data_IF_342651902600
#
_entry.id   IF_342651902600
#
_cell.length_a   1.000
_cell.length_b   1.000
_cell.length_c   1.000
_cell.angle_alpha   90.00
_cell.angle_beta   90.00
_cell.angle_gamma   90.00
#
_symmetry.space_group_name_H-M   'P 1'
#
loop_
_entity.id
_entity.type
_entity.pdbx_description
1 polymer ?
#
# COMPACT_ATOMS: atom_id res chain seq x y z
N UNK A 1 37.91 30.06 37.40
CA UNK A 1 37.26 28.51 37.17
C UNK A 1 35.55 28.63 36.58
N UNK A 2 34.47 29.80 36.86
CA UNK A 2 33.63 29.92 36.25
C UNK A 2 33.68 30.87 34.89
N UNK A 3 34.54 31.62 34.19
CA UNK A 3 34.88 31.80 32.82
C UNK A 3 35.43 30.86 31.80
N UNK A 4 36.19 29.62 32.67
CA UNK A 4 36.54 28.55 31.26
C UNK A 4 35.01 28.07 30.95
N UNK A 5 34.70 27.59 32.24
CA UNK A 5 33.51 26.44 32.31
C UNK A 5 32.28 27.55 31.07
N UNK A 6 31.67 28.94 31.49
CA UNK A 6 31.01 29.58 30.12
C UNK A 6 31.38 29.34 28.82
N UNK A 7 32.85 29.66 28.80
CA UNK A 7 33.63 29.01 27.39
C UNK A 7 33.11 28.03 26.94
N UNK A 8 33.40 26.74 27.76
CA UNK A 8 33.70 25.55 27.09
C UNK A 8 31.73 24.98 26.96
N UNK A 9 30.95 25.73 27.71
CA UNK A 9 29.54 25.48 27.68
C UNK A 9 29.24 26.36 26.36
N UNK A 10 29.54 27.46 26.21
CA UNK A 10 29.28 28.36 25.00
C UNK A 10 29.64 27.67 23.85
N UNK A 11 30.26 27.15 23.82
CA UNK A 11 31.70 26.29 22.39
C UNK A 11 30.83 24.93 21.98
N UNK A 12 30.68 24.42 23.28
CA UNK A 12 29.47 23.13 23.15
C UNK A 12 28.01 23.13 22.38
N UNK A 13 27.09 24.18 22.88
CA UNK A 13 26.39 24.99 22.43
C UNK A 13 26.50 25.03 20.82
N UNK A 14 27.60 25.73 20.74
CA UNK A 14 27.83 26.22 19.36
C UNK A 14 28.05 25.65 18.43
N UNK A 15 28.73 24.03 18.82
CA UNK A 15 29.17 23.26 18.02
C UNK A 15 27.93 22.11 18.04
N UNK A 16 27.40 21.88 18.98
CA UNK A 16 25.85 21.35 18.69
C UNK A 16 24.89 21.85 18.11
N UNK A 17 24.56 23.29 17.65
CA UNK A 17 23.45 23.90 17.21
C UNK A 17 24.07 23.51 15.47
N UNK A 18 25.63 23.72 15.42
CA UNK A 18 25.94 23.70 14.14
C UNK A 18 26.37 22.19 13.27
N UNK A 19 26.52 20.92 14.15
CA UNK A 19 26.41 19.76 13.72
C UNK A 19 24.31 19.43 13.68
N UNK A 20 24.11 20.18 14.51
CA UNK A 20 22.53 19.99 14.24
C UNK A 20 21.96 20.45 13.04
N UNK A 21 22.16 21.80 12.82
CA UNK A 21 21.77 22.21 11.72
C UNK A 21 22.74 21.73 10.25
N UNK A 22 23.81 21.60 10.24
CA UNK A 22 24.07 20.63 9.16
C UNK A 22 23.67 19.68 9.04
N UNK A 23 23.06 18.58 9.64
CA UNK A 23 22.55 17.40 10.01
C UNK A 23 21.43 17.38 9.33
N UNK A 24 20.40 18.60 9.50
CA UNK A 24 19.30 18.92 9.03
C UNK A 24 18.95 19.41 7.52
N UNK A 25 20.28 20.08 7.24
CA UNK A 25 20.37 20.79 5.86
C UNK A 25 21.18 19.78 5.05
N UNK A 26 21.52 18.53 5.66
CA UNK A 26 22.02 17.12 4.80
C UNK A 26 20.53 16.28 4.34
N UNK A 27 20.11 16.38 5.49
CA UNK A 27 18.58 15.19 5.30
C UNK A 27 17.88 16.20 4.46
N UNK A 28 17.72 16.89 4.64
CA UNK A 28 16.81 17.98 3.53
C UNK A 28 17.61 17.95 2.17
N UNK A 29 18.28 18.12 1.63
CA UNK A 29 19.01 18.18 0.50
C UNK A 29 19.26 16.34 -0.39
N UNK A 30 18.73 15.60 0.86
CA UNK A 30 20.19 14.39 0.35
C UNK A 30 18.57 13.70 -0.49
N UNK A 31 19.05 12.73 -1.72
CA UNK A 31 18.03 12.10 -2.06
C UNK A 31 17.63 10.62 -1.54
N UNK A 32 16.40 10.05 -1.99
CA UNK A 32 16.81 8.56 -1.33
C UNK A 32 17.92 7.17 -2.23
N UNK A 33 18.46 6.63 -1.46
CA UNK A 33 19.39 5.87 -1.42
C UNK A 33 18.60 4.79 -2.81
N UNK A 34 18.74 5.09 -4.22
CA UNK A 34 18.02 4.07 -5.06
C UNK A 34 19.23 3.68 -6.41
N UNK A 35 18.67 2.33 -7.14
CA UNK A 35 18.95 2.42 -8.47
C UNK A 35 19.27 3.69 -9.37
N UNK A 36 20.11 3.52 -11.10
CA UNK A 36 19.17 4.15 -11.46
C UNK A 36 18.03 3.33 -12.52
N UNK A 37 16.63 3.89 -12.82
CA UNK A 37 15.78 3.22 -13.56
C UNK A 37 16.33 1.80 -14.51
N UNK A 38 16.10 0.97 -14.56
CA UNK A 38 16.69 -0.05 -15.47
C UNK A 38 16.16 0.12 -16.76
N UNK A 39 17.50 0.00 -18.02
CA UNK A 39 16.66 0.76 -19.21
C UNK A 39 16.52 -0.09 -20.19
N UNK A 40 15.13 -1.10 -19.82
CA UNK A 40 14.11 -1.98 -20.18
C UNK A 40 13.59 -1.12 -21.08
N UNK A 41 12.62 -1.88 -22.20
CA UNK A 41 11.01 -2.22 -22.70
C UNK A 41 10.55 -2.84 -22.92
N UNK A 42 9.50 -3.17 -21.73
CA UNK A 42 8.66 -3.86 -21.35
C UNK A 42 7.75 -4.54 -22.72
N UNK A 43 7.86 -5.78 -23.14
CA UNK A 43 7.01 -6.36 -24.37
C UNK A 43 5.58 -6.00 -24.38
N UNK A 44 4.99 -5.40 -24.85
CA UNK A 44 3.56 -5.52 -24.83
C UNK A 44 2.60 -6.84 -25.70
N UNK A 45 2.73 -8.36 -24.83
CA UNK A 45 2.03 -9.42 -25.56
C UNK A 45 0.99 -9.49 -24.69
N UNK A 46 -0.14 -10.03 -24.94
CA UNK A 46 -1.48 -10.04 -24.31
C UNK A 46 -1.59 -11.21 -23.22
N UNK A 47 0.05 -12.26 -22.96
CA UNK A 47 -0.32 -12.70 -21.72
C UNK A 47 0.12 -12.37 -20.91
N UNK A 48 1.06 -11.15 -20.78
CA UNK A 48 1.95 -10.05 -20.34
C UNK A 48 0.63 -9.23 -19.62
N UNK A 49 -0.04 -8.83 -20.50
CA UNK A 49 -1.16 -7.62 -20.02
C UNK A 49 -2.09 -8.16 -19.16
N UNK A 50 -2.63 -9.59 -19.59
CA UNK A 50 -3.66 -10.74 -18.89
C UNK A 50 -2.62 -10.60 -17.52
N UNK A 51 -2.04 -10.85 -17.43
CA UNK A 51 -0.74 -11.24 -15.96
C UNK A 51 -0.91 -9.47 -15.32
N UNK A 52 -0.43 -8.87 -16.10
CA UNK A 52 -0.28 -6.95 -15.37
C UNK A 52 -2.33 -6.71 -14.46
N UNK A 53 -2.69 -6.95 -15.68
CA UNK A 53 -4.14 -7.15 -14.86
C UNK A 53 -4.49 -7.85 -13.48
N UNK A 54 -4.25 -9.14 -13.37
CA UNK A 54 -4.26 -9.67 -12.53
C UNK A 54 -3.16 -9.17 -11.49
N UNK A 55 -2.08 -8.69 -11.44
CA UNK A 55 -1.04 -7.70 -10.24
C UNK A 55 -2.09 -6.95 -10.08
N UNK A 56 -2.38 -5.99 -10.79
CA UNK A 56 -3.10 -4.64 -10.71
C UNK A 56 -4.40 -4.68 -9.54
N UNK A 57 -4.91 -5.75 -9.97
CA UNK A 57 -6.04 -6.00 -9.19
C UNK A 57 -5.99 -6.55 -7.66
N UNK A 58 -4.70 -7.56 -7.63
CA UNK A 58 -4.38 -8.09 -6.44
C UNK A 58 -3.81 -7.38 -5.42
N UNK A 59 -2.71 -6.87 -6.27
CA UNK A 59 -2.11 -5.35 -5.69
C UNK A 59 -3.19 -3.95 -5.22
N UNK A 60 -4.40 -3.83 -5.38
CA UNK A 60 -5.42 -2.73 -5.51
C UNK A 60 -4.87 -1.31 -5.87
N UNK A 61 -4.53 -1.79 -7.41
CA UNK A 61 -3.67 -0.29 -7.64
C UNK A 61 -5.09 1.10 -8.25
N UNK A 62 -6.03 0.09 -8.26
CA UNK A 62 -7.68 1.05 -7.86
C UNK A 62 -7.62 1.25 -6.78
N UNK A 63 -7.59 1.43 -5.51
CA UNK A 63 -7.61 1.72 -4.00
C UNK A 63 -7.22 2.79 -3.93
N UNK A 64 -6.13 3.22 -4.68
CA UNK A 64 -5.37 4.25 -4.30
C UNK A 64 -5.21 5.34 -5.29
N UNK A 65 -5.33 4.79 -6.74
CA UNK A 65 -5.35 5.40 -8.14
C UNK A 65 -5.99 5.81 -8.45
N UNK A 66 -7.52 5.36 -8.36
CA UNK A 66 -8.86 5.45 -9.28
C UNK A 66 -10.02 6.44 -8.47
N UNK A 67 -11.05 6.91 -9.06
CA UNK A 67 -12.09 7.54 -8.16
C UNK A 67 -13.02 6.66 -8.20
N UNK A 68 -13.56 6.32 -6.96
CA UNK A 68 -14.26 5.14 -6.08
C UNK A 68 -15.63 5.66 -5.51
N UNK A 69 -16.15 5.05 -5.31
CA UNK A 69 -17.89 5.29 -5.38
C UNK A 69 -17.85 4.54 -4.08
N UNK A 70 -17.63 5.46 -2.99
CA UNK A 70 -17.44 4.77 -1.79
C UNK A 70 -18.88 4.73 -1.02
N UNK A 71 -20.13 5.46 -1.73
CA UNK A 71 -21.69 4.96 -1.26
C UNK A 71 -21.99 3.35 -1.53
N UNK A 72 -21.55 2.87 -2.01
CA UNK A 72 -21.56 1.06 -2.61
C UNK A 72 -20.62 -0.11 -1.89
N UNK A 73 -20.40 -0.62 -1.86
CA UNK A 73 -20.20 -2.35 -1.00
C UNK A 73 -18.77 -2.37 -2.20
N UNK A 74 -17.55 -2.00 -1.09
CA UNK A 74 -16.37 -2.35 -1.18
C UNK A 74 -16.08 -0.92 -2.14
N UNK A 75 -16.25 0.05 -2.35
CA UNK A 75 -16.27 1.02 -2.93
C UNK A 75 -15.96 1.01 -4.36
N UNK A 76 -16.64 0.52 -5.54
CA UNK A 76 -16.46 0.21 -6.98
C UNK A 76 -15.51 1.33 -7.73
N UNK A 77 -15.00 1.08 -8.78
CA UNK A 77 -14.43 2.23 -9.40
C UNK A 77 -15.36 2.60 -10.30
N UNK A 78 -15.17 4.20 -10.10
CA UNK A 78 -15.54 5.02 -11.60
C UNK A 78 -15.34 4.54 -12.55
N UNK A 79 -15.49 3.82 -13.74
CA UNK A 79 -14.14 3.41 -14.73
C UNK A 79 -13.97 4.71 -15.54
N UNK A 80 -14.92 5.63 -15.68
CA UNK A 80 -14.04 7.26 -16.14
C UNK A 80 -13.56 7.94 -15.39
N UNK A 81 -13.10 6.95 -14.01
CA UNK A 81 -12.13 8.02 -13.39
C UNK A 81 -10.77 6.96 -12.83
N UNK A 82 -10.95 5.56 -13.72
CA UNK A 82 -9.89 4.45 -13.19
C UNK A 82 -8.24 4.98 -13.71
N UNK A 83 -7.73 4.72 -12.71
CA UNK A 83 -5.82 5.54 -12.80
C UNK A 83 -5.47 6.89 -12.73
N UNK A 84 -7.08 7.74 -12.69
CA UNK A 84 -7.20 9.11 -12.91
C UNK A 84 -6.13 9.74 -11.57
N UNK A 85 -5.57 9.30 -11.14
CA UNK A 85 -5.17 9.75 -9.33
C UNK A 85 -6.11 10.78 -8.65
N UNK A 86 -6.10 10.67 -7.29
CA UNK A 86 -6.76 11.21 -6.41
C UNK A 86 -5.78 12.14 -5.31
N UNK A 87 -6.43 12.88 -4.27
CA UNK A 87 -6.56 13.63 -3.57
C UNK A 87 -6.71 12.64 -2.45
N UNK A 88 -6.39 12.37 -1.46
CA UNK A 88 -6.84 11.65 0.57
C UNK A 88 -7.41 12.26 0.69
N UNK A 89 -8.25 12.36 1.51
CA UNK A 89 -9.40 13.61 2.40
C UNK A 89 -8.70 13.86 3.36
N UNK A 90 -9.05 14.69 3.98
CA UNK A 90 -7.90 15.04 5.77
C UNK A 90 -7.80 14.09 6.71
N UNK A 91 -9.26 13.20 6.90
CA UNK A 91 -10.13 12.41 7.90
C UNK A 91 -9.41 11.44 7.81
N UNK A 92 -8.27 10.55 6.82
CA UNK A 92 -7.61 9.66 7.09
C UNK A 92 -6.10 10.40 8.01
N UNK A 93 -6.32 11.91 7.94
CA UNK A 93 -5.17 11.90 9.33
C UNK A 93 -3.60 11.75 9.08
N UNK A 94 -3.32 12.13 7.64
CA UNK A 94 -2.22 11.61 7.00
C UNK A 94 -1.30 13.08 7.66
N UNK A 95 -0.08 12.71 7.23
CA UNK A 95 0.88 14.27 7.60
C UNK A 95 0.61 15.19 6.60
N UNK A 96 -0.11 15.81 5.82
CA UNK A 96 0.24 16.81 5.05
C UNK A 96 -1.30 16.15 4.19
N UNK A 97 -0.98 17.18 2.83
CA UNK A 97 -1.97 17.06 1.31
C UNK A 97 -1.32 15.87 0.84
N UNK A 98 -1.96 14.56 1.17
CA UNK A 98 -1.62 13.37 0.30
C UNK A 98 -1.91 13.37 -0.74
N UNK A 99 -1.65 12.43 -2.14
CA UNK A 99 -1.81 12.08 -3.41
C UNK A 99 -1.34 10.73 -3.83
N UNK A 100 -2.53 10.05 -4.83
CA UNK A 100 -2.13 9.18 -5.07
C UNK A 100 -1.82 10.11 -6.72
N UNK A 101 -1.13 9.97 -7.47
CA UNK A 101 -0.71 10.46 -8.85
C UNK A 101 -1.59 9.76 -9.90
N UNK A 102 -1.87 10.27 -10.99
CA UNK A 102 -2.34 9.45 -12.39
C UNK A 102 -1.31 8.72 -12.85
N UNK A 103 -1.77 7.69 -13.15
CA UNK A 103 -0.87 6.43 -13.43
C UNK A 103 -1.32 5.61 -15.00
N UNK A 104 -2.38 6.33 -15.56
CA UNK A 104 -2.80 6.21 -16.45
C UNK A 104 -1.83 6.60 -17.66
N UNK A 105 -1.43 6.28 -18.78
CA UNK A 105 -0.82 6.61 -20.27
C UNK A 105 -0.74 8.16 -20.62
N UNK A 106 -1.58 8.94 -20.08
CA UNK A 106 -1.46 10.50 -20.37
C UNK A 106 -0.08 10.96 -20.37
N UNK A 107 0.25 11.74 -21.72
CA UNK A 107 1.57 11.85 -21.57
C UNK A 107 1.99 13.28 -20.89
N UNK A 108 0.99 14.09 -20.56
CA UNK A 108 1.38 15.56 -19.72
C UNK A 108 1.19 15.08 -18.13
N UNK A 109 0.36 14.62 -17.61
CA UNK A 109 -0.40 14.36 -16.63
C UNK A 109 -0.13 13.03 -15.90
N UNK A 110 0.03 12.05 -16.87
CA UNK A 110 -0.15 10.59 -15.92
C UNK A 110 1.63 9.95 -16.32
N UNK A 111 1.49 8.77 -16.83
CA UNK A 111 3.63 8.11 -17.03
C UNK A 111 3.21 8.24 -18.24
N UNK A 112 2.68 8.42 -19.57
CA UNK A 112 2.63 7.99 -21.10
C UNK A 112 4.14 8.66 -20.91
N UNK A 113 4.95 9.28 -20.89
CA UNK A 113 5.95 10.18 -20.79
C UNK A 113 7.24 9.32 -19.83
N UNK A 114 6.64 8.54 -19.41
CA UNK A 114 7.91 8.18 -18.16
C UNK A 114 8.67 6.30 -18.61
N UNK A 115 9.55 5.99 -18.82
CA UNK A 115 10.28 4.89 -19.28
C UNK A 115 9.48 3.88 -18.65
N UNK A 116 9.73 2.48 -18.85
CA UNK A 116 9.16 1.30 -18.12
C UNK A 116 9.77 1.34 -16.96
N UNK A 117 11.29 1.54 -16.97
CA UNK A 117 12.45 1.07 -15.90
C UNK A 117 12.09 2.35 -14.67
N UNK A 118 11.66 3.55 -14.94
CA UNK A 118 10.96 4.71 -14.25
C UNK A 118 9.57 4.44 -13.72
N UNK A 119 8.91 3.54 -14.16
CA UNK A 119 7.20 3.11 -13.84
C UNK A 119 7.82 1.97 -12.58
N UNK A 120 8.64 0.93 -13.23
CA UNK A 120 9.31 -0.23 -12.24
C UNK A 120 10.16 0.76 -10.72
N UNK A 121 10.87 1.42 -11.15
CA UNK A 121 11.41 1.48 -10.25
C UNK A 121 10.85 2.84 -9.13
N UNK A 122 9.90 3.40 -9.72
CA UNK A 122 8.51 3.81 -8.51
C UNK A 122 7.64 2.51 -8.07
N UNK A 123 7.67 1.86 -8.59
CA UNK A 123 6.73 0.61 -7.71
C UNK A 123 7.37 0.01 -6.77
N UNK A 124 8.58 -0.80 -7.57
CA UNK A 124 9.21 -1.71 -6.33
C UNK A 124 10.37 -0.68 -5.82
N UNK A 125 10.44 0.34 -5.62
CA UNK A 125 11.55 1.19 -4.68
C UNK A 125 11.15 2.59 -4.07
N UNK A 126 10.10 2.75 -4.75
CA UNK A 126 9.25 4.11 -4.08
C UNK A 126 9.79 5.27 -4.35
N UNK A 127 10.60 5.15 -6.00
CA UNK A 127 11.32 6.35 -6.60
C UNK A 127 10.45 7.73 -7.58
N UNK A 128 9.87 8.48 -7.26
CA UNK A 128 9.84 8.99 -9.23
C UNK A 128 10.49 9.26 -10.04
N UNK A 129 10.23 9.71 -10.91
CA UNK A 129 11.53 9.83 -12.35
C UNK A 129 12.07 11.04 -12.21
N UNK A 130 11.82 11.92 -11.24
CA UNK A 130 12.71 13.04 -10.72
C UNK A 130 13.40 12.49 -9.31
N UNK A 131 13.49 11.56 -9.12
CA UNK A 131 14.21 10.96 -8.37
C UNK A 131 13.67 10.78 -6.57
N UNK A 132 12.92 11.85 -6.35
CA UNK A 132 11.85 12.02 -5.23
C UNK A 132 11.46 10.84 -4.57
N UNK A 133 11.51 10.53 -3.34
CA UNK A 133 10.74 9.28 -2.62
C UNK A 133 9.47 9.61 -2.69
N UNK A 134 8.84 8.67 -3.09
CA UNK A 134 7.00 8.63 -3.17
C UNK A 134 6.87 8.40 -1.50
N UNK A 135 5.85 8.99 -0.82
CA UNK A 135 5.09 8.91 0.16
C UNK A 135 4.54 7.10 0.54
N UNK A 136 4.91 6.72 1.59
CA UNK A 136 5.29 5.61 1.89
C UNK A 136 3.85 4.79 2.15
N UNK A 137 2.36 5.30 1.51
CA UNK A 137 1.51 4.89 1.71
C UNK A 137 1.19 3.97 0.20
N UNK A 138 2.11 4.14 -0.58
CA UNK A 138 2.21 3.43 -1.47
C UNK A 138 2.93 2.18 -0.70
N UNK A 139 2.72 1.35 -1.12
CA UNK A 139 3.06 -0.50 -0.56
C UNK A 139 4.60 -0.73 -1.23
N UNK A 140 5.16 0.45 -1.57
CA UNK A 140 6.72 -0.23 -2.40
C UNK A 140 7.31 -0.97 -1.72
N UNK A 141 7.47 -1.04 -0.30
CA UNK A 141 8.11 -1.82 0.91
C UNK A 141 7.97 -3.43 0.57
N UNK A 142 6.36 -3.79 0.14
CA UNK A 142 5.51 -4.74 -0.46
C UNK A 142 6.42 -5.07 -1.75
N UNK A 143 5.86 -4.28 -2.35
CA UNK A 143 6.00 -4.40 -3.75
C UNK A 143 7.50 -4.61 -4.34
N UNK A 144 8.36 -4.26 -3.49
CA UNK A 144 9.99 -4.56 -3.81
C UNK A 144 10.32 -6.23 -3.66
N UNK A 145 9.45 -6.65 -3.54
CA UNK A 145 9.43 -8.83 -3.61
C UNK A 145 8.62 -9.41 -4.85
N UNK A 146 7.78 -8.10 -5.39
CA UNK A 146 7.49 -8.55 -6.40
C UNK A 146 8.43 -8.72 -7.84
N UNK A 147 7.99 -10.51 -8.61
CA UNK A 147 9.08 -10.62 -9.53
C UNK A 147 9.12 -9.66 -10.10
N UNK A 148 10.54 -10.27 -10.95
CA UNK A 148 10.66 -9.13 -12.14
C UNK A 148 9.67 -9.29 -13.60
N UNK A 149 9.36 -10.55 -13.40
CA UNK A 149 7.84 -10.71 -14.63
C UNK A 149 7.17 -10.33 -14.04
N UNK A 150 6.51 -10.01 -12.93
CA UNK A 150 4.80 -9.80 -12.31
C UNK A 150 5.07 -8.01 -12.62
N UNK A 151 5.78 -7.60 -12.10
CA UNK A 151 6.75 -6.07 -12.30
C UNK A 151 6.26 -5.03 -13.79
N UNK A 152 7.11 -6.25 -14.20
CA UNK A 152 6.87 -6.12 -15.74
C UNK A 152 5.48 -6.24 -16.34
N UNK A 153 4.94 -7.46 -16.21
CA UNK A 153 3.16 -7.24 -16.51
C UNK A 153 2.89 -6.56 -16.37
N UNK A 154 2.86 -5.91 -15.07
CA UNK A 154 1.99 -4.41 -14.54
C UNK A 154 2.43 -3.79 -15.14
N UNK A 155 3.19 -2.87 -15.65
CA UNK A 155 3.98 -1.83 -16.77
C UNK A 155 2.94 -2.15 -17.85
N UNK A 156 3.21 -3.40 -18.95
CA UNK A 156 2.70 -3.23 -19.66
C UNK A 156 0.92 -3.22 -19.45
N UNK A 157 0.07 -3.67 -18.29
CA UNK A 157 -1.08 -3.32 -18.41
C UNK A 157 -1.70 -1.75 -18.08
N UNK A 158 -0.70 -1.23 -17.43
CA UNK A 158 -0.68 -0.06 -17.29
C UNK A 158 -0.76 1.16 -18.66
N UNK A 159 0.08 0.24 -19.31
CA UNK A 159 0.35 0.88 -20.49
C UNK A 159 -0.55 0.98 -21.36
N UNK A 160 -2.16 -0.12 -21.28
CA UNK A 160 -3.02 -0.06 -21.62
C UNK A 160 -4.27 0.33 -21.17
N UNK A 161 -4.08 1.09 -20.04
CA UNK A 161 -5.33 1.93 -19.33
C UNK A 161 -5.64 2.71 -20.27
N UNK A 162 -6.97 3.13 -20.78
CA UNK A 162 -7.02 4.82 -21.22
C UNK A 162 -6.73 5.95 -20.90
N UNK A 163 -6.11 6.33 -21.44
CA UNK A 163 -5.55 8.43 -21.36
C UNK A 163 -6.42 9.04 -20.69
N UNK A 164 -6.43 9.67 -19.55
CA UNK A 164 -6.99 10.36 -18.93
C UNK A 164 -6.04 11.46 -18.34
N UNK A 165 -6.34 12.79 -19.04
CA UNK A 165 -6.00 14.23 -18.21
C UNK A 165 -6.43 14.17 -16.88
N UNK A 166 -5.21 14.53 -16.01
CA UNK A 166 -6.12 14.96 -15.04
C UNK A 166 -4.75 15.43 -13.98
N UNK A 167 -4.44 16.86 -13.56
CA UNK A 167 -3.41 17.01 -13.06
C UNK A 167 -3.52 16.89 -11.62
N UNK A 168 -3.10 16.03 -10.90
CA UNK A 168 -2.76 15.84 -9.69
C UNK A 168 -2.05 16.65 -8.82
N UNK A 169 -2.03 17.25 -7.75
CA UNK A 169 -0.87 17.79 -7.28
C UNK A 169 0.18 17.21 -6.60
N UNK A 170 1.11 17.34 -6.54
CA UNK A 170 2.55 17.03 -5.90
C UNK A 170 1.94 16.36 -4.19
N UNK A 171 2.05 15.52 -3.47
CA UNK A 171 1.75 15.43 -2.12
C UNK A 171 2.58 16.38 -0.90
N UNK A 172 2.07 17.09 -0.25
CA UNK A 172 3.22 18.11 0.35
C UNK A 172 2.87 17.55 1.72
N UNK A 173 4.01 16.68 2.21
CA UNK A 173 4.49 16.11 3.58
C UNK A 173 4.57 16.73 4.46
N UNK A 174 4.04 17.20 5.89
CA UNK A 174 4.50 18.06 6.64
C UNK A 174 5.98 17.22 7.57
N UNK A 175 6.65 18.40 7.88
CA UNK A 175 8.13 18.26 8.79
C UNK A 175 7.72 17.75 10.07
N UNK A 176 8.41 16.41 10.58
CA UNK A 176 9.23 15.83 10.31
C UNK A 176 9.28 14.79 9.06
N UNK A 177 8.38 14.30 8.72
CA UNK A 177 7.88 12.92 8.07
C UNK A 177 8.20 13.15 6.85
N UNK A 178 8.29 14.46 6.02
CA UNK A 178 9.28 14.80 4.81
C UNK A 178 10.20 14.51 4.62
N UNK A 179 10.83 14.92 5.74
CA UNK A 179 12.46 14.22 5.81
C UNK A 179 13.02 12.86 5.70
N UNK A 180 11.66 12.10 6.98
CA UNK A 180 12.03 10.85 6.98
C UNK A 180 12.22 9.76 6.10
N UNK A 181 10.29 10.24 5.08
CA UNK A 181 10.07 9.38 4.34
C UNK A 181 11.45 9.11 3.22
N UNK A 182 12.16 10.43 2.94
CA UNK A 182 13.64 9.85 2.34
C UNK A 182 14.53 8.58 2.77
N UNK A 183 14.22 8.37 3.58
CA UNK A 183 15.06 6.84 4.18
C UNK A 183 14.27 5.30 3.33
N UNK A 184 12.82 5.60 3.33
CA UNK A 184 12.05 4.83 3.12
C UNK A 184 12.23 3.80 1.80
N UNK A 185 12.38 4.49 0.55
CA UNK A 185 13.14 3.91 -0.68
C UNK A 185 14.38 3.45 0.09
N UNK A 186 14.42 1.72 -1.05
CA UNK A 186 15.75 0.84 -0.87
C UNK A 186 15.26 0.51 -2.11
N UNK A 187 16.61 0.63 -2.66
CA UNK A 187 16.95 -0.79 -4.45
C UNK A 187 16.33 -1.88 -4.21
N UNK A 188 15.94 -2.12 -5.24
CA UNK A 188 15.51 -3.65 -5.63
C UNK A 188 16.22 -4.26 -6.37
N UNK A 189 16.48 -5.46 -5.69
CA UNK A 189 17.46 -6.70 -6.77
C UNK A 189 16.85 -6.96 -7.55
N UNK A 190 17.53 -8.01 -8.47
CA UNK A 190 16.43 -9.42 -9.24
C UNK A 190 15.85 -9.91 -8.34
N UNK A 191 14.29 -10.20 -8.56
CA UNK A 191 13.34 -11.20 -7.84
C UNK A 191 12.35 -12.03 -9.09
N UNK A 192 13.33 -13.56 -8.99
CA UNK A 192 13.12 -14.15 -9.74
C UNK A 192 11.26 -14.69 -9.38
N UNK A 193 10.82 -15.25 -10.28
CA UNK A 193 9.08 -15.55 -10.47
C UNK A 193 8.96 -16.57 -9.86
N UNK A 194 7.76 -16.41 -8.73
CA UNK A 194 7.77 -17.48 -7.38
C UNK A 194 7.18 -19.04 -8.27
N UNK A 195 8.10 -19.93 -7.14
CA UNK A 195 7.56 -21.10 -7.52
C UNK A 195 6.19 -21.46 -7.38
N UNK A 196 5.19 -21.65 -8.32
CA UNK A 196 3.79 -22.21 -7.87
C UNK A 196 3.51 -22.99 -7.52
N UNK A 197 4.27 -24.33 -7.67
CA UNK A 197 4.12 -25.64 -7.33
C UNK A 197 4.70 -25.66 -5.55
N UNK A 198 5.07 -24.76 -4.82
CA UNK A 198 5.55 -24.48 -3.61
C UNK A 198 4.02 -23.62 -3.21
N UNK A 199 2.95 -24.25 -2.85
CA UNK A 199 2.05 -23.25 -2.32
C UNK A 199 1.65 -22.73 -1.49
N UNK A 200 3.02 -22.68 0.01
CA UNK A 200 3.31 -22.12 0.80
C UNK A 200 4.28 -20.67 0.16
N UNK A 201 5.47 -20.96 -0.14
CA UNK A 201 6.01 -19.99 -0.90
C UNK A 201 4.96 -18.94 -1.45
N UNK A 202 4.22 -19.69 -2.69
CA UNK A 202 3.75 -19.26 -3.60
C UNK A 202 2.27 -18.08 -3.03
N UNK A 203 1.97 -19.07 -1.58
CA UNK A 203 1.12 -17.76 -0.67
C UNK A 203 1.09 -16.57 -0.29
N UNK A 204 2.68 -17.17 0.34
CA UNK A 204 3.14 -15.89 1.17
C UNK A 204 3.50 -14.49 0.23
N UNK A 205 4.02 -15.39 -1.21
CA UNK A 205 4.60 -14.11 -2.00
C UNK A 205 2.92 -12.57 -2.49
N UNK A 206 1.84 -13.75 -2.38
CA UNK A 206 0.18 -13.21 -3.18
C UNK A 206 0.10 -12.31 -1.70
N UNK A 207 0.33 -12.82 -0.62
CA UNK A 207 -0.35 -12.00 0.94
C UNK A 207 0.77 -10.43 0.73
N UNK A 208 2.11 -10.70 0.85
CA UNK A 208 2.73 -9.63 0.42
C UNK A 208 2.53 -8.68 -0.70
N UNK A 209 2.60 -9.08 -1.81
CA UNK A 209 2.47 -8.12 -3.04
C UNK A 209 1.38 -7.77 -2.99
N UNK A 210 0.19 -8.51 -2.43
CA UNK A 210 -1.20 -7.93 -2.14
C UNK A 210 -1.30 -7.06 -1.06
N UNK A 211 -0.34 -6.60 -0.24
CA UNK A 211 -0.20 -5.65 1.19
C UNK A 211 -1.22 -6.02 1.99
N UNK A 212 -1.46 -7.24 2.42
CA UNK A 212 -2.25 -7.99 3.31
C UNK A 212 -2.03 -7.25 4.86
N UNK A 213 -0.47 -7.27 4.65
CA UNK A 213 0.22 -7.06 6.34
C UNK A 213 0.02 -5.30 6.29
N UNK A 214 -0.08 -4.39 5.43
CA UNK A 214 -0.07 -2.84 5.30
C UNK A 214 -1.68 -2.48 6.16
N UNK A 215 -2.50 -3.42 5.91
CA UNK A 215 -3.98 -2.90 6.27
C UNK A 215 -4.06 -3.83 7.56
N UNK A 216 -3.75 -5.53 7.31
CA UNK A 216 -4.47 -6.05 8.77
C UNK A 216 -3.48 -6.17 9.36
N UNK A 217 -2.37 -5.32 10.07
CA UNK A 217 -1.23 -4.87 11.05
C UNK A 217 -1.31 -4.02 11.54
N UNK A 218 -1.25 -3.40 13.07
CA UNK A 218 -1.67 -2.39 14.01
C UNK A 218 -0.34 -1.78 13.77
N UNK A 219 -0.37 -0.75 13.65
CA UNK A 219 0.65 0.17 13.17
C UNK A 219 0.21 1.63 14.63
N UNK A 220 1.38 1.67 15.35
CA UNK A 220 1.79 3.21 16.29
C UNK A 220 2.87 3.66 15.79
N UNK A 221 2.74 5.06 15.61
CA UNK A 221 3.57 6.26 15.19
C UNK A 221 4.50 5.76 13.58
N UNK A 222 3.01 5.05 12.86
CA UNK A 222 3.65 4.78 11.39
C UNK A 222 4.49 3.56 11.30
N UNK A 223 5.03 2.36 12.96
CA UNK A 223 5.77 1.43 12.93
C UNK A 223 4.52 0.45 13.08
N UNK A 224 4.84 -0.31 12.53
CA UNK A 224 4.02 -2.05 12.95
C UNK A 224 4.42 -2.55 14.04
N UNK A 225 3.25 -2.62 15.24
CA UNK A 225 3.60 -3.55 16.38
C UNK A 225 4.01 -4.50 15.97
N UNK A 226 5.53 -4.74 17.44
CA UNK A 226 6.17 -5.84 17.30
C UNK A 226 4.69 -7.16 17.61
N UNK A 227 5.24 -8.23 17.03
CA UNK A 227 4.47 -9.26 17.79
C UNK A 227 2.89 -9.48 16.97
N UNK A 228 2.30 -8.46 16.41
CA UNK A 228 1.10 -7.95 16.17
C UNK A 228 0.81 -8.45 14.19
N UNK A 229 1.67 -8.82 13.34
CA UNK A 229 1.72 -8.96 12.34
C UNK A 229 0.31 -9.82 12.01
N UNK A 230 -0.58 -9.10 11.09
CA UNK A 230 -1.57 -10.04 10.53
C UNK A 230 -2.82 -9.69 11.78
N UNK A 231 -2.44 -8.76 12.99
CA UNK A 231 -3.47 -9.24 13.74
C UNK A 231 -4.80 -8.58 14.13
N UNK A 232 -4.86 -7.38 12.72
CA UNK A 232 -5.48 -6.56 13.10
C UNK A 232 -5.92 -5.06 13.29
N UNK A 233 -6.84 -4.36 13.82
CA UNK A 233 -6.85 -3.21 14.35
C UNK A 233 -6.51 -1.95 13.77
N UNK A 234 -6.49 -2.17 12.66
CA UNK A 234 -5.64 -0.49 11.84
C UNK A 234 -7.09 -0.05 11.65
N UNK A 235 -7.48 1.08 11.72
CA UNK A 235 -8.66 1.89 11.72
C UNK A 235 -8.99 2.39 10.47
N UNK A 236 -9.57 2.86 9.79
CA UNK A 236 -10.03 3.56 8.30
C UNK A 236 -10.75 4.90 8.68
N UNK A 237 -10.85 5.76 7.92
CA UNK A 237 -12.13 6.81 8.08
C UNK A 237 -12.27 6.97 6.32
N UNK A 238 -13.53 7.31 6.18
CA UNK A 238 -13.71 7.97 4.52
C UNK A 238 -14.95 8.64 4.49
N UNK A 239 -14.80 9.70 4.74
CA UNK A 239 -16.46 10.52 4.99
C UNK A 239 -16.61 10.24 6.39
N UNK A 240 -18.41 9.93 6.08
CA UNK A 240 -19.08 9.55 7.56
C UNK A 240 -18.53 7.99 7.92
N UNK A 241 -17.89 7.11 7.66
CA UNK A 241 -17.95 6.05 7.33
C UNK A 241 -16.45 5.62 8.57
N UNK A 242 -16.30 4.50 8.98
CA UNK A 242 -15.14 3.77 9.55
C UNK A 242 -14.87 2.50 9.74
N UNK A 243 -14.13 2.03 9.55
CA UNK A 243 -13.97 0.45 9.88
C UNK A 243 -12.67 -0.27 10.19
N UNK A 244 -12.12 -1.15 11.05
CA UNK A 244 -11.37 -1.75 11.50
C UNK A 244 -10.93 -2.84 11.24
N UNK A 245 -9.53 -3.08 10.36
CA UNK A 245 -8.96 -4.47 9.95
C UNK A 245 -9.36 -5.52 10.15
N UNK A 246 -9.74 -6.65 10.35
CA UNK A 246 -9.85 -7.89 11.28
C UNK A 246 -8.54 -8.45 11.38
N UNK A 247 -8.64 -9.10 12.50
CA UNK A 247 -7.46 -10.46 12.56
C UNK A 247 -7.66 -11.39 11.39
N UNK A 248 -6.12 -11.76 11.01
CA UNK A 248 -6.23 -12.52 9.85
C UNK A 248 -4.86 -13.88 10.44
N UNK A 249 -4.73 -13.94 11.82
CA UNK A 249 -3.84 -14.40 11.90
C UNK A 249 -4.99 -15.85 12.34
N UNK A 250 -3.96 -17.10 12.65
CA UNK A 250 -4.78 -18.27 12.73
C UNK A 250 -5.29 -18.49 14.05
N UNK A 251 -5.78 -17.82 14.95
CA UNK A 251 -6.23 -17.34 16.26
C UNK A 251 -7.39 -17.92 15.97
N UNK A 252 -7.73 -19.15 16.83
CA UNK A 252 -9.02 -20.18 16.92
C UNK A 252 -10.30 -18.97 17.53
N UNK A 253 -10.05 -17.86 17.98
CA UNK A 253 -10.85 -17.20 19.02
C UNK A 253 -11.13 -15.56 17.97
N UNK A 254 -10.09 -15.21 17.88
CA UNK A 254 -10.11 -13.73 17.22
C UNK A 254 -10.02 -13.56 15.55
N UNK A 255 -9.11 -14.74 14.74
CA UNK A 255 -8.60 -14.86 13.60
C UNK A 255 -9.37 -15.64 12.82
N UNK A 256 -8.68 -16.57 11.99
CA UNK A 256 -9.23 -17.52 10.99
C UNK A 256 -8.73 -18.78 11.47
N UNK A 257 -8.75 -18.96 12.55
CA UNK A 257 -7.85 -20.44 13.06
C UNK A 257 -9.23 -21.21 13.36
N UNK A 258 -10.48 -20.90 13.24
CA UNK A 258 -11.81 -22.25 12.54
C UNK A 258 -12.29 -21.87 11.59
N UNK A 259 -11.55 -21.32 10.52
CA UNK A 259 -12.10 -21.51 9.04
C UNK A 259 -11.18 -22.69 8.64
N UNK A 260 -12.04 -23.31 7.57
CA UNK A 260 -11.64 -24.02 6.22
C UNK A 260 -11.03 -23.37 5.47
N UNK A 261 -10.68 -24.29 4.34
CA UNK A 261 -10.01 -23.74 3.05
C UNK A 261 -11.63 -23.29 2.25
N UNK A 262 -12.44 -24.06 2.25
CA UNK A 262 -13.65 -24.14 1.87
C UNK A 262 -14.36 -22.59 2.06
N UNK A 263 -14.25 -22.51 3.45
CA UNK A 263 -15.03 -21.30 3.51
C UNK A 263 -14.44 -19.93 3.56
N UNK A 264 -12.81 -19.71 3.68
CA UNK A 264 -12.45 -18.88 3.13
C UNK A 264 -12.28 -18.78 1.79
N UNK A 265 -12.46 -19.25 1.02
CA UNK A 265 -12.73 -19.24 -0.45
C UNK A 265 -13.90 -18.60 -0.22
N UNK A 266 -15.30 -19.29 -0.15
CA UNK A 266 -16.52 -18.96 -0.29
C UNK A 266 -16.47 -17.07 0.47
N UNK A 267 -16.04 -16.79 1.31
CA UNK A 267 -15.64 -14.90 1.89
C UNK A 267 -15.45 -14.28 0.43
N UNK A 268 -14.64 -14.20 -0.33
CA UNK A 268 -14.24 -13.82 -1.27
C UNK A 268 -15.57 -14.50 -2.39
N UNK A 269 -15.81 -15.14 -2.98
CA UNK A 269 -16.53 -15.44 -4.04
C UNK A 269 -18.24 -15.27 -3.65
N UNK A 270 -18.75 -14.47 -2.16
CA UNK A 270 -19.74 -13.97 -2.02
C UNK A 270 -19.84 -12.88 -2.97
N UNK A 271 -19.21 -12.34 -3.24
CA UNK A 271 -18.89 -10.97 -3.70
C UNK A 271 -18.84 -10.70 -5.61
N UNK A 272 -18.53 -12.10 -5.98
CA UNK A 272 -18.68 -12.26 -7.68
C UNK A 272 -19.84 -11.37 -8.14
N UNK A 273 -20.51 -11.75 -7.73
CA UNK A 273 -22.52 -11.08 -7.97
C UNK A 273 -22.14 -9.66 -8.22
N UNK A 274 -21.54 -8.85 -7.14
CA UNK A 274 -21.26 -7.67 -7.47
C UNK A 274 -20.65 -7.24 -8.28
N UNK A 275 -19.31 -7.73 -8.42
CA UNK A 275 -18.45 -7.34 -9.55
C UNK A 275 -18.77 -7.13 -11.11
N UNK A 276 -19.65 -8.01 -11.21
CA UNK A 276 -20.95 -8.25 -12.79
C UNK A 276 -22.08 -7.36 -12.55
N UNK A 277 -22.80 -7.61 -11.66
CA UNK A 277 -24.16 -7.20 -11.43
C UNK A 277 -24.05 -5.37 -10.62
N UNK A 278 -22.94 -4.84 -10.15
CA UNK A 278 -23.01 -3.65 -9.27
C UNK A 278 -23.30 -4.21 -7.89
N UNK A 279 -22.41 -3.34 -7.38
CA UNK A 279 -22.84 -3.43 -5.67
C UNK A 279 -23.89 -2.72 -4.99
N UNK A 280 -24.35 -2.99 -3.93
CA UNK A 280 -25.29 -2.12 -2.95
C UNK A 280 -24.78 -0.89 -2.50
N UNK A 281 -25.96 -0.08 -1.83
CA UNK A 281 -25.63 0.75 -1.11
C UNK A 281 -25.01 0.06 -0.33
N UNK A 282 -24.10 1.12 0.82
CA UNK A 282 -23.89 0.67 2.22
C UNK A 282 -24.17 1.79 3.33
N UNK A 283 -24.40 0.78 4.47
CA UNK A 283 -24.45 1.69 5.47
C UNK A 283 -23.54 1.73 6.30
N UNK A 284 -23.17 2.47 7.50
CA UNK A 284 -22.33 2.07 8.62
C UNK A 284 -21.97 0.88 9.15
N UNK A 285 -22.69 -0.04 8.95
CA UNK A 285 -22.53 -1.22 9.21
C UNK A 285 -21.86 -1.91 8.63
N UNK A 286 -22.33 -1.91 7.01
CA UNK A 286 -21.89 -2.93 5.86
C UNK A 286 -20.47 -2.07 4.61
N UNK A 287 -19.83 -0.57 5.60
CA UNK A 287 -18.87 -0.04 4.62
C UNK A 287 -17.24 -1.24 4.91
N UNK A 288 -16.48 -1.13 4.08
CA UNK A 288 -15.78 -1.79 4.22
C UNK A 288 -14.60 -1.03 2.76
N UNK A 289 -12.98 -1.13 3.21
CA UNK A 289 -11.92 -0.80 1.77
C UNK A 289 -11.60 -2.02 1.88
N UNK A 290 -11.68 -3.04 2.54
CA UNK A 290 -10.76 -4.41 2.36
C UNK A 290 -11.28 -4.82 0.46
N UNK A 291 -10.52 -4.74 -0.62
CA UNK A 291 -11.17 -5.11 -1.85
C UNK A 291 -11.71 -6.22 -2.57
N UNK A 292 -12.46 -6.49 -1.78
CA UNK A 292 -13.33 -7.82 -2.24
C UNK A 292 -13.72 -8.07 -3.36
N UNK A 293 -13.93 -6.93 -4.27
CA UNK A 293 -14.59 -6.76 -5.36
C UNK A 293 -13.33 -7.31 -6.61
N UNK A 294 -12.01 -6.60 -6.26
CA UNK A 294 -10.75 -7.42 -6.85
C UNK A 294 -10.64 -8.70 -6.54
N UNK A 295 -10.35 -9.43 -5.04
CA UNK A 295 -9.97 -10.38 -4.75
C UNK A 295 -11.32 -11.31 -5.08
N UNK A 296 -12.44 -10.88 -5.24
CA UNK A 296 -13.49 -12.16 -5.69
C UNK A 296 -12.79 -12.57 -7.58
N UNK A 297 -11.89 -11.97 -7.85
CA UNK A 297 -11.84 -12.30 -9.65
C UNK A 297 -10.95 -13.04 -9.36
N UNK A 298 -9.98 -13.15 -8.28
CA UNK A 298 -8.70 -14.23 -7.91
C UNK A 298 -8.81 -15.54 -8.47
N UNK A 299 -7.80 -16.62 -8.93
CA UNK A 299 -8.44 -18.06 -9.30
C UNK A 299 -8.47 -18.53 -7.83
N UNK A 300 -9.34 -19.46 -7.45
CA UNK A 300 -9.10 -20.75 -6.61
C UNK A 300 -8.04 -20.96 -5.81
N UNK A 301 -6.84 -21.54 -6.61
CA UNK A 301 -5.92 -21.98 -5.99
C UNK A 301 -5.06 -20.68 -5.71
N UNK A 302 -4.98 -19.78 -6.05
CA UNK A 302 -4.35 -18.25 -5.44
C UNK A 302 -5.04 -18.02 -4.40
N UNK A 303 -6.26 -18.24 -3.95
CA UNK A 303 -6.93 -18.10 -2.72
C UNK A 303 -6.47 -19.39 -1.52
N UNK A 304 -6.24 -20.31 -2.34
CA UNK A 304 -6.05 -21.62 -1.22
C UNK A 304 -4.66 -21.34 -1.11
N UNK A 305 -3.56 -20.81 -1.81
CA UNK A 305 -2.40 -20.57 -1.47
C UNK A 305 -2.14 -19.53 -0.32
N UNK A 306 -2.66 -18.70 -0.53
CA UNK A 306 -3.28 -17.32 0.52
C UNK A 306 -3.64 -18.08 1.45
N UNK A 307 -4.63 -18.79 1.75
CA UNK A 307 -5.12 -19.29 3.01
C UNK A 307 -4.22 -20.28 3.41
N UNK A 308 -3.03 -21.02 2.94
CA UNK A 308 -2.53 -22.10 3.51
C UNK A 308 -1.37 -20.85 4.30
N UNK A 309 -0.94 -20.36 3.32
CA UNK A 309 0.05 -19.39 4.62
C UNK A 309 -0.30 -18.51 5.29
N UNK A 310 -1.68 -17.68 5.12
CA UNK A 310 -1.94 -17.18 6.77
C UNK A 310 -2.29 -18.16 7.67
N UNK A 311 -2.54 -19.57 7.62
CA UNK A 311 -2.21 -20.54 8.46
C UNK A 311 -1.07 -20.84 9.27
N UNK A 312 0.17 -20.34 8.96
CA UNK A 312 1.42 -20.63 8.64
C UNK A 312 1.69 -19.64 10.43
N UNK A 313 1.53 -18.44 9.68
CA UNK A 313 1.90 -17.03 10.47
C UNK A 313 1.50 -17.39 12.12
N UNK A 314 2.27 -17.05 12.77
CA UNK A 314 1.84 -17.02 14.65
C UNK A 314 0.49 -16.25 14.71
N UNK A 315 -0.06 -17.15 15.29
CA UNK A 315 -1.70 -16.78 15.98
C UNK A 315 -1.23 -15.19 17.48
N UNK A 316 -2.15 -14.77 16.83
CA UNK A 316 -2.29 -13.47 17.96
C UNK A 316 -3.91 -13.23 18.55
N UNK A 317 -3.77 -13.63 19.55
CA UNK A 317 -5.20 -13.49 20.53
C UNK A 317 -5.65 -12.01 20.23
N UNK A 318 -6.40 -11.10 19.16
CA UNK A 318 -6.84 -10.18 19.42
C UNK A 318 -8.05 -9.92 18.60
N UNK A 319 -9.06 -9.51 19.46
CA UNK A 319 -10.34 -9.43 19.16
C UNK A 319 -10.72 -7.82 18.70
N UNK A 320 -11.26 -8.20 17.18
CA UNK A 320 -11.46 -6.28 16.95
C UNK A 320 -12.80 -6.43 16.32
N UNK A 321 -13.61 -5.38 16.57
CA UNK A 321 -15.05 -5.40 16.25
C UNK A 321 -14.48 -4.12 14.53
N UNK A 322 -15.08 -4.85 13.36
CA UNK A 322 -14.69 -4.30 12.44
C UNK A 322 -15.68 -3.20 11.81
N UNK A 323 -16.62 -2.84 12.82
CA UNK A 323 -17.64 -1.60 12.62
C UNK A 323 -18.01 -1.03 13.98
N UNK A 324 -17.00 -0.48 15.30
CA UNK A 324 -16.91 0.11 15.73
C UNK A 324 -18.21 1.31 16.04
N UNK A 325 -18.95 1.35 17.11
CA UNK A 325 -19.93 2.77 17.26
C UNK A 325 -18.64 3.51 16.77
N UNK A 326 -19.46 4.48 16.31
CA UNK A 326 -19.23 6.51 16.31
C UNK A 326 -18.28 6.85 17.78
N UNK A 327 -16.95 7.07 17.88
CA UNK A 327 -16.59 7.09 19.50
C UNK A 327 -15.99 6.27 20.03
N UNK A 328 -16.28 5.02 19.73
CA UNK A 328 -15.67 3.69 20.62
C UNK A 328 -14.47 2.96 19.96
N UNK A 329 -13.78 4.04 19.40
CA UNK A 329 -12.05 3.00 18.86
C UNK A 329 -10.76 4.21 19.69
N UNK A 330 -11.14 4.71 21.11
CA UNK A 330 -10.05 5.18 21.70
C UNK A 330 -9.81 4.28 22.66
N UNK A 331 -10.97 3.73 23.19
CA UNK A 331 -10.89 2.40 24.20
C UNK A 331 -10.00 1.36 24.14
N UNK A 332 -10.16 1.02 23.02
CA UNK A 332 -9.69 -0.07 22.24
C UNK A 332 -7.71 -0.59 22.58
N UNK A 333 -7.09 0.62 23.08
CA UNK A 333 -5.78 0.88 23.00
C UNK A 333 -4.81 1.38 24.36
N UNK A 334 -5.96 0.89 25.60
CA UNK A 334 -4.95 1.02 26.76
C UNK A 334 -5.00 -0.19 27.46
#
# INVERSE_FOLDING_TARGET
>A
MKRRLLRTLGFVIVAGVTVGGATVGYLYVRKPATAPPPGITVPMTEARIARGRYIYKLADCDGCHSERDYSRFGGPVVESGRGRGVVFPPELGLPGTITAPNITPDPETGLGAWTDGEKIRAIREGVGRDGAALFPMMPYEAYRSMSDEDVESLVAYLNTLPPIRNQVPRSQVRFPVSLLMKSAPQPAGPVPPPDRSDRLRYGEYLVKIGDCGGCHTPAENGKPIAGMAYAGGKLFRIGPFQVVSSNITPDPKSGLGTWSEDYFLRRFYLYRDYVNQGSPHVGKESFTLMPWLNLATLPPDDLKAMYAYLRTVPPVHHYVNPHPAAGGGERAAR
#
